data_IF_587047303749
#
_entry.id   IF_587047303749
#
_cell.length_a   1.000
_cell.length_b   1.000
_cell.length_c   1.000
_cell.angle_alpha   90.00
_cell.angle_beta   90.00
_cell.angle_gamma   90.00
#
_symmetry.space_group_name_H-M   'P 1'
#
loop_
_entity.id
_entity.type
_entity.pdbx_description
1 polymer ?
#
# COMPACT_ATOMS: atom_id res chain seq x y z
N UNK A 1 65.55 10.51 -20.89
CA UNK A 1 64.48 9.52 -19.99
C UNK A 1 64.12 9.78 -18.67
N UNK A 2 62.99 10.31 -18.42
CA UNK A 2 61.62 10.47 -18.95
C UNK A 2 60.78 11.58 -17.95
N UNK A 3 60.76 13.00 -17.85
CA UNK A 3 59.41 12.73 -18.18
C UNK A 3 58.74 13.83 -16.82
N UNK A 4 58.16 14.75 -17.27
CA UNK A 4 57.81 16.16 -16.59
C UNK A 4 56.53 16.08 -15.78
N UNK A 5 55.98 17.34 -14.74
CA UNK A 5 55.65 17.07 -13.82
C UNK A 5 54.09 17.53 -13.94
N UNK A 6 52.88 16.99 -12.75
CA UNK A 6 51.39 18.08 -12.84
C UNK A 6 51.69 18.14 -11.79
N UNK A 7 50.88 19.53 -11.43
CA UNK A 7 50.18 20.31 -10.50
C UNK A 7 49.02 19.82 -10.19
N UNK A 8 48.42 20.16 -9.59
CA UNK A 8 47.05 21.43 -9.19
C UNK A 8 45.30 20.43 -9.38
N UNK A 9 44.71 20.39 -8.02
CA UNK A 9 43.80 21.41 -8.74
C UNK A 9 42.68 22.04 -7.37
N UNK A 10 42.43 23.07 -7.05
CA UNK A 10 41.84 23.19 -5.64
C UNK A 10 40.11 22.54 -5.86
N UNK A 11 39.51 22.13 -5.00
CA UNK A 11 38.17 22.26 -4.91
C UNK A 11 37.68 23.42 -4.71
N UNK A 12 37.03 23.50 -5.80
CA UNK A 12 35.97 24.52 -6.01
C UNK A 12 34.55 24.51 -5.22
N UNK A 13 34.22 24.66 -3.79
CA UNK A 13 33.02 25.07 -3.81
C UNK A 13 32.34 25.24 -4.57
N UNK A 14 30.85 25.42 -5.37
CA UNK A 14 30.11 25.85 -6.09
C UNK A 14 28.72 25.67 -4.98
N UNK A 15 28.38 26.80 -4.21
CA UNK A 15 27.32 26.61 -3.52
C UNK A 15 26.05 27.24 -4.80
N UNK A 16 24.86 26.77 -4.95
CA UNK A 16 23.65 27.22 -5.93
C UNK A 16 23.18 27.83 -5.13
N UNK A 17 22.94 29.33 -6.13
CA UNK A 17 21.94 30.36 -5.40
C UNK A 17 20.88 30.45 -5.56
N UNK A 18 20.27 30.37 -3.84
CA UNK A 18 18.96 30.42 -3.31
C UNK A 18 17.87 31.71 -4.40
N UNK A 19 17.10 31.03 -5.27
CA UNK A 19 15.98 31.33 -5.87
C UNK A 19 14.48 31.86 -4.84
N UNK A 20 15.11 33.03 -4.45
CA UNK A 20 13.49 33.74 -4.00
C UNK A 20 12.48 33.39 -4.87
N UNK A 21 11.45 33.31 -4.43
CA UNK A 21 10.13 32.98 -5.58
C UNK A 21 9.28 33.89 -4.15
N UNK A 22 8.59 35.21 -4.80
CA UNK A 22 7.94 35.65 -4.20
C UNK A 22 5.98 35.03 -4.30
N UNK A 23 5.45 34.93 -3.20
CA UNK A 23 4.35 34.26 -2.86
C UNK A 23 3.01 35.72 -3.58
N UNK A 24 2.54 35.42 -4.20
CA UNK A 24 1.33 36.66 -4.85
C UNK A 24 0.06 35.94 -4.08
N UNK A 25 -0.86 36.00 -2.87
CA UNK A 25 -2.17 35.78 -2.70
C UNK A 25 -3.21 36.55 -2.98
N UNK A 26 -4.17 35.99 -3.38
CA UNK A 26 -5.34 36.49 -4.10
C UNK A 26 -6.55 35.87 -3.34
N UNK A 27 -7.27 35.99 -2.78
CA UNK A 27 -8.14 35.78 -1.81
C UNK A 27 -10.09 36.49 -2.35
N UNK A 28 -10.80 35.27 -1.54
CA UNK A 28 -12.10 35.37 -1.39
C UNK A 28 -13.18 35.75 -2.60
N UNK A 29 -14.10 34.75 -2.38
CA UNK A 29 -15.45 34.82 -2.36
C UNK A 29 -16.09 34.00 -2.84
N UNK A 30 -17.27 33.44 -2.24
CA UNK A 30 -18.54 32.71 -2.61
C UNK A 30 -19.39 32.08 -1.65
N UNK A 31 -20.63 32.89 -1.29
CA UNK A 31 -21.29 32.51 -0.25
C UNK A 31 -22.78 32.13 -0.86
N UNK A 32 -23.51 31.05 -0.38
CA UNK A 32 -24.84 31.12 -1.15
C UNK A 32 -25.50 29.90 -0.66
N UNK A 33 -26.63 29.35 -0.41
CA UNK A 33 -27.87 30.10 0.14
C UNK A 33 -28.73 29.18 0.08
N UNK A 34 -29.80 28.76 0.39
CA UNK A 34 -31.32 28.62 0.49
C UNK A 34 -31.24 27.37 0.53
N UNK A 35 -32.38 26.78 1.54
CA UNK A 35 -33.76 26.67 1.62
C UNK A 35 -34.41 25.20 0.74
N UNK A 36 -35.51 24.94 2.08
CA UNK A 36 -36.57 23.77 1.62
C UNK A 36 -36.22 22.67 2.30
N UNK A 37 -37.02 22.43 3.51
CA UNK A 37 -38.57 22.01 3.62
C UNK A 37 -38.91 20.79 3.39
N UNK A 38 -39.73 20.43 4.65
CA UNK A 38 -40.86 19.81 4.88
C UNK A 38 -41.60 17.90 4.45
N UNK A 39 -41.51 17.56 5.51
CA UNK A 39 -42.84 16.00 4.88
C UNK A 39 -42.64 15.07 6.61
N UNK A 40 -43.42 15.23 7.44
CA UNK A 40 -44.31 14.30 8.07
C UNK A 40 -44.69 12.96 7.47
N UNK A 41 -44.67 12.48 8.87
CA UNK A 41 -45.13 11.50 9.61
C UNK A 41 -46.20 11.10 8.99
N UNK A 42 -47.03 9.75 9.46
CA UNK A 42 -46.91 8.18 10.20
C UNK A 42 -46.70 6.63 10.09
N UNK A 43 -45.80 6.15 11.35
CA UNK A 43 -46.55 5.18 12.08
C UNK A 43 -46.77 3.80 11.62
N UNK A 44 -46.15 2.75 11.71
CA UNK A 44 -46.71 1.57 11.54
C UNK A 44 -46.28 0.70 12.71
N UNK A 45 -47.31 -0.19 12.79
CA UNK A 45 -47.20 -1.22 14.04
C UNK A 45 -47.38 -2.43 13.67
N UNK A 46 -46.24 -3.52 14.79
CA UNK A 46 -46.42 -5.32 14.74
C UNK A 46 -47.34 -5.83 13.95
N UNK A 47 -47.37 -6.69 14.83
CA UNK A 47 -46.20 -8.14 15.63
C UNK A 47 -45.91 -9.53 14.47
N UNK A 48 -44.78 -10.15 15.95
CA UNK A 48 -44.92 -11.51 15.92
C UNK A 48 -44.47 -12.21 14.59
N UNK A 49 -43.82 -13.10 15.15
CA UNK A 49 -43.51 -14.76 15.18
C UNK A 49 -42.51 -15.33 15.08
N UNK A 50 -41.28 -15.87 15.99
CA UNK A 50 -40.47 -16.64 15.74
C UNK A 50 -40.82 -17.92 16.76
N UNK A 51 -40.66 -19.12 15.93
CA UNK A 51 -41.32 -20.69 16.55
C UNK A 51 -39.99 -20.79 17.02
N UNK A 52 -39.92 -21.95 18.78
CA UNK A 52 -38.47 -22.19 19.66
C UNK A 52 -38.74 -23.50 18.97
N UNK A 53 -37.06 -24.05 19.76
CA UNK A 53 -36.83 -25.03 20.00
C UNK A 53 -36.68 -26.22 18.77
N UNK A 54 -35.02 -26.47 19.01
CA UNK A 54 -34.13 -27.72 18.25
C UNK A 54 -33.13 -27.56 19.13
N UNK A 55 -33.86 -28.39 20.24
CA UNK A 55 -32.66 -29.26 20.91
C UNK A 55 -31.86 -30.70 20.63
N UNK A 56 -30.39 -30.47 20.36
CA UNK A 56 -30.01 -31.45 19.61
C UNK A 56 -28.95 -32.46 20.72
N UNK A 57 -29.15 -33.59 20.66
CA UNK A 57 -28.64 -34.68 22.03
C UNK A 57 -26.98 -34.05 22.09
N UNK A 58 -26.73 -34.10 23.29
CA UNK A 58 -25.41 -34.49 23.92
C UNK A 58 -24.91 -36.01 23.68
N UNK A 59 -24.01 -36.27 22.86
CA UNK A 59 -23.60 -37.52 22.57
C UNK A 59 -22.25 -37.68 22.74
N UNK A 60 -21.27 -38.28 23.87
CA UNK A 60 -20.38 -39.19 24.09
C UNK A 60 -18.72 -38.72 23.95
N UNK A 61 -18.63 -38.61 25.27
CA UNK A 61 -17.39 -38.54 25.57
C UNK A 61 -16.34 -39.83 24.61
N UNK A 62 -15.24 -39.65 24.26
CA UNK A 62 -14.35 -40.73 23.54
C UNK A 62 -12.90 -40.26 24.08
N UNK A 63 -12.27 -40.95 23.95
CA UNK A 63 -10.56 -40.72 24.82
C UNK A 63 -9.69 -39.73 24.39
N UNK A 64 -9.44 -39.09 25.18
CA UNK A 64 -8.22 -38.14 24.71
C UNK A 64 -6.47 -39.30 24.69
N UNK A 65 -6.06 -39.47 23.37
CA UNK A 65 -4.99 -39.61 23.19
C UNK A 65 -3.89 -38.50 23.52
N UNK A 66 -3.29 -38.64 24.54
CA UNK A 66 -1.69 -38.43 25.05
C UNK A 66 -0.76 -39.10 24.38
N UNK A 67 -0.39 -38.04 23.24
CA UNK A 67 0.65 -38.00 22.10
C UNK A 67 0.96 -36.74 22.41
N UNK A 68 2.26 -36.66 22.72
CA UNK A 68 3.30 -35.48 23.17
C UNK A 68 3.79 -35.96 21.66
N UNK A 69 3.49 -34.96 20.79
CA UNK A 69 4.66 -34.82 19.53
C UNK A 69 4.95 -33.40 19.84
N UNK A 70 6.11 -33.21 19.46
CA UNK A 70 7.39 -32.31 19.87
C UNK A 70 6.73 -30.72 18.76
N UNK A 71 7.08 -29.75 19.40
CA UNK A 71 6.88 -28.71 18.63
C UNK A 71 8.09 -28.68 17.63
N UNK A 72 7.51 -29.17 16.81
CA UNK A 72 8.41 -28.75 15.23
C UNK A 72 7.82 -27.75 14.63
N UNK A 73 8.70 -26.81 14.09
CA UNK A 73 7.54 -25.21 14.15
C UNK A 73 7.23 -25.94 12.26
N UNK A 74 5.95 -26.20 12.51
CA UNK A 74 5.07 -26.21 11.29
C UNK A 74 5.57 -25.71 10.23
N UNK A 75 6.37 -25.95 9.42
CA UNK A 75 6.96 -25.06 8.09
C UNK A 75 5.73 -24.80 7.03
N UNK A 76 5.70 -23.18 7.06
CA UNK A 76 4.46 -23.01 6.23
C UNK A 76 3.56 -23.69 5.48
N UNK A 77 2.27 -23.91 5.65
CA UNK A 77 1.53 -24.97 5.07
C UNK A 77 1.76 -24.68 3.14
N UNK A 78 1.65 -25.92 2.80
CA UNK A 78 2.31 -26.18 1.45
C UNK A 78 1.10 -25.39 0.36
N UNK A 79 0.91 -24.40 0.12
CA UNK A 79 0.16 -23.93 -0.34
C UNK A 79 -0.10 -22.23 0.11
N UNK A 80 0.67 -21.49 1.49
CA UNK A 80 0.80 -20.34 1.77
C UNK A 80 1.59 -19.51 0.11
N UNK A 81 1.16 -18.79 -0.37
CA UNK A 81 2.18 -17.63 -0.99
C UNK A 81 3.05 -17.04 -0.34
N UNK A 82 4.54 -16.95 -0.93
CA UNK A 82 5.51 -17.14 0.04
C UNK A 82 5.53 -14.90 0.56
N UNK A 83 4.67 -14.41 -0.15
CA UNK A 83 4.68 -12.97 -0.24
C UNK A 83 3.12 -12.31 0.91
N UNK A 84 2.59 -13.07 0.66
CA UNK A 84 1.44 -13.43 1.49
C UNK A 84 2.17 -13.02 3.60
N UNK A 85 1.35 -12.81 4.29
CA UNK A 85 1.54 -12.47 5.58
C UNK A 85 0.48 -11.71 6.06
N UNK A 86 0.34 -12.46 7.46
CA UNK A 86 -0.70 -12.04 8.27
C UNK A 86 -0.44 -10.79 9.14
N UNK A 87 -1.49 -9.83 9.17
CA UNK A 87 -1.15 -8.40 9.79
C UNK A 87 -0.80 -8.57 11.19
N UNK A 88 -1.79 -9.79 11.64
CA UNK A 88 -1.79 -10.01 13.59
C UNK A 88 -0.94 -10.30 13.74
N UNK A 89 0.44 -10.94 13.19
CA UNK A 89 1.00 -11.78 13.80
C UNK A 89 2.70 -10.93 13.44
N UNK A 90 2.35 -10.21 12.23
CA UNK A 90 3.48 -9.40 11.60
C UNK A 90 4.31 -8.21 13.01
N UNK A 91 5.29 -7.96 12.89
CA UNK A 91 5.98 -7.11 13.68
C UNK A 91 7.31 -5.82 12.82
N UNK A 92 7.19 -4.87 13.43
CA UNK A 92 8.45 -4.42 12.94
C UNK A 92 9.89 -4.53 13.21
N UNK A 93 10.46 -5.18 11.96
CA UNK A 93 11.75 -5.82 11.92
C UNK A 93 11.61 -7.32 10.89
N UNK A 94 10.44 -7.70 10.94
CA UNK A 94 10.41 -8.92 10.35
C UNK A 94 10.43 -8.99 8.97
N UNK A 95 10.90 -9.96 8.37
CA UNK A 95 11.26 -9.65 6.22
C UNK A 95 9.73 -11.02 5.96
N UNK A 96 9.50 -10.08 4.98
CA UNK A 96 8.54 -10.93 3.86
C UNK A 96 9.04 -10.59 2.43
N UNK A 97 9.27 -11.47 2.19
CA UNK A 97 9.66 -11.61 0.70
C UNK A 97 11.40 -10.71 0.36
N UNK A 98 12.03 -10.68 1.39
CA UNK A 98 13.23 -10.30 1.76
C UNK A 98 13.36 -8.56 1.72
N UNK A 99 11.81 -7.80 1.76
CA UNK A 99 11.61 -6.64 2.64
C UNK A 99 11.79 -6.91 3.99
N UNK A 100 11.85 -5.88 4.69
CA UNK A 100 11.88 -5.74 6.08
C UNK A 100 10.37 -4.51 6.85
N UNK A 101 9.77 -4.81 7.72
CA UNK A 101 8.66 -3.98 8.23
C UNK A 101 9.44 -3.03 8.74
N UNK A 102 9.42 -1.86 8.70
CA UNK A 102 9.76 -0.38 9.45
C UNK A 102 8.75 -0.32 10.11
N UNK A 103 7.81 0.33 9.51
CA UNK A 103 6.25 0.36 10.51
C UNK A 103 5.03 -0.16 10.07
N UNK A 104 4.49 -0.61 11.04
CA UNK A 104 3.45 -1.46 11.36
C UNK A 104 2.17 -0.68 11.72
N UNK A 105 0.82 -0.30 11.03
CA UNK A 105 0.07 0.25 12.04
C UNK A 105 -1.32 -0.68 11.18
N UNK A 106 -2.07 -1.18 12.02
CA UNK A 106 -3.45 -1.69 12.27
C UNK A 106 -4.34 -0.79 12.92
N UNK A 107 -5.71 -0.91 12.34
CA UNK A 107 -6.30 -0.20 13.18
C UNK A 107 -8.25 -0.42 12.83
N UNK A 108 -8.11 -1.01 14.23
CA UNK A 108 -9.62 -1.55 15.05
C UNK A 108 -11.20 -0.40 14.65
N UNK A 109 -11.88 -0.45 14.31
CA UNK A 109 -12.94 0.16 14.54
C UNK A 109 -13.18 0.33 16.21
N UNK A 110 -13.39 1.43 17.02
CA UNK A 110 -13.01 1.15 18.57
C UNK A 110 -14.46 0.56 19.07
N UNK A 111 -15.41 -0.30 18.47
CA UNK A 111 -16.29 -0.84 18.59
C UNK A 111 -16.65 -2.06 17.99
N UNK A 112 -15.63 -2.33 17.24
CA UNK A 112 -15.74 -3.26 16.99
C UNK A 112 -15.74 -4.77 17.39
N UNK A 113 -16.00 -6.03 17.25
CA UNK A 113 -16.16 -7.29 18.07
C UNK A 113 -14.65 -7.90 17.82
N UNK A 114 -14.25 -8.29 18.78
CA UNK A 114 -12.89 -8.98 18.45
C UNK A 114 -12.66 -9.61 17.44
N UNK A 115 -13.12 -10.58 16.55
CA UNK A 115 -13.18 -10.58 15.60
C UNK A 115 -13.38 -9.78 14.25
N UNK A 116 -13.65 -8.82 14.21
CA UNK A 116 -13.70 -8.04 13.05
C UNK A 116 -12.34 -7.53 12.72
N UNK A 117 -12.03 -7.85 11.59
CA UNK A 117 -10.72 -7.58 10.47
C UNK A 117 -10.39 -6.30 10.61
N UNK A 118 -9.28 -5.96 10.96
CA UNK A 118 -8.46 -4.49 10.75
C UNK A 118 -9.30 -3.43 9.40
N UNK A 119 -10.06 -2.54 9.94
CA UNK A 119 -10.51 -1.77 8.44
C UNK A 119 -9.23 -1.22 8.18
N UNK A 120 -8.73 -0.37 8.66
CA UNK A 120 -7.18 -0.04 8.54
C UNK A 120 -5.75 -0.41 8.27
N UNK A 121 -5.25 -0.56 7.33
CA UNK A 121 -3.99 -1.06 7.50
C UNK A 121 -2.71 -0.20 6.65
N UNK A 122 -1.72 0.13 7.56
CA UNK A 122 -0.58 0.35 7.48
C UNK A 122 0.69 -0.09 7.32
N UNK A 123 1.62 -0.62 5.93
CA UNK A 123 2.69 -1.64 7.00
C UNK A 123 3.44 -0.52 5.84
N UNK A 124 4.56 -0.04 6.16
CA UNK A 124 5.96 0.58 5.11
C UNK A 124 7.10 -0.35 5.51
N UNK A 125 7.35 -1.07 4.29
CA UNK A 125 8.64 -2.15 4.57
C UNK A 125 10.16 -0.46 4.13
N UNK A 126 11.12 -1.53 4.26
CA UNK A 126 12.45 -0.93 3.57
C UNK A 126 12.66 -2.46 2.55
N UNK A 127 13.98 -2.07 1.67
CA UNK A 127 14.89 -3.09 1.20
C UNK A 127 14.32 -2.85 -0.84
N UNK A 128 15.20 -3.07 -1.48
CA UNK A 128 14.79 -2.67 -2.86
C UNK A 128 14.50 -4.01 -3.56
N UNK A 129 13.79 -3.60 -4.34
CA UNK A 129 13.13 -5.41 -5.38
C UNK A 129 13.51 -4.57 -6.62
N UNK A 130 13.62 -5.15 -7.07
CA UNK A 130 13.07 -4.50 -9.24
C UNK A 130 12.17 -5.47 -9.66
N UNK A 131 11.49 -5.02 -10.85
CA UNK A 131 9.80 -5.33 -11.17
C UNK A 131 9.92 -5.05 -12.40
N UNK A 132 9.14 -6.08 -12.88
CA UNK A 132 9.21 -5.71 -14.33
C UNK A 132 7.23 -5.30 -14.83
N UNK A 133 6.82 -4.58 -15.43
CA UNK A 133 5.51 -4.35 -15.58
C UNK A 133 5.09 -3.40 -16.24
N UNK A 134 3.46 -2.92 -16.33
CA UNK A 134 2.91 -1.69 -17.33
C UNK A 134 3.06 -0.78 -16.44
N UNK A 135 3.35 0.50 -16.97
CA UNK A 135 3.18 1.75 -16.13
C UNK A 135 1.73 2.79 -16.56
N UNK A 136 1.48 3.61 -15.84
CA UNK A 136 0.27 4.69 -16.40
C UNK A 136 1.18 6.01 -15.85
N UNK A 137 0.93 7.07 -16.45
CA UNK A 137 1.66 8.05 -16.34
C UNK A 137 0.11 9.12 -16.65
N UNK A 138 -0.54 9.69 -15.18
CA UNK A 138 -1.64 10.22 -15.45
C UNK A 138 -1.61 11.37 -15.99
N UNK A 139 -2.12 11.96 -16.80
CA UNK A 139 -2.37 13.67 -16.78
C UNK A 139 -2.39 14.67 -15.94
N UNK A 140 -2.16 15.78 -16.53
CA UNK A 140 -2.48 16.76 -15.06
C UNK A 140 -4.43 17.05 -14.71
N UNK A 141 -5.20 16.66 -15.58
CA UNK A 141 -6.56 16.94 -15.56
C UNK A 141 -6.83 15.35 -14.77
N UNK A 142 -6.30 14.50 -14.17
CA UNK A 142 -6.64 13.41 -13.66
C UNK A 142 -7.60 13.68 -12.83
N UNK A 143 -8.69 13.63 -12.16
CA UNK A 143 -9.35 13.76 -11.03
C UNK A 143 -8.83 13.28 -10.05
N UNK A 144 -8.11 11.63 -10.06
CA UNK A 144 -7.79 11.23 -8.63
C UNK A 144 -5.94 10.92 -8.98
N UNK A 145 -5.51 11.13 -9.53
CA UNK A 145 -4.25 10.97 -9.68
C UNK A 145 -3.34 11.59 -10.61
N UNK A 146 -3.62 13.17 -10.76
CA UNK A 146 -3.14 13.83 -11.40
C UNK A 146 -1.66 14.20 -11.45
N UNK A 147 -0.94 13.99 -12.57
CA UNK A 147 0.50 13.83 -13.15
C UNK A 147 0.63 12.56 -12.39
N UNK A 148 0.47 12.02 -11.49
CA UNK A 148 0.94 11.19 -10.84
C UNK A 148 1.36 9.57 -11.93
N UNK A 149 2.35 8.94 -11.68
CA UNK A 149 2.83 7.45 -12.23
C UNK A 149 2.53 6.70 -11.27
N UNK A 150 1.88 5.02 -11.64
CA UNK A 150 1.13 3.75 -11.23
C UNK A 150 1.96 3.09 -11.98
N UNK A 151 2.45 1.96 -11.36
CA UNK A 151 2.70 0.62 -12.02
C UNK A 151 2.22 -0.72 -11.59
N UNK A 152 2.23 -1.53 -12.32
CA UNK A 152 1.33 -2.93 -12.56
C UNK A 152 2.34 -3.83 -12.55
N UNK A 153 2.63 -4.42 -11.46
CA UNK A 153 3.84 -5.32 -12.23
C UNK A 153 3.40 -6.31 -12.52
N UNK A 154 4.13 -7.41 -13.22
CA UNK A 154 3.06 -8.41 -14.16
C UNK A 154 3.67 -9.57 -12.56
N UNK A 155 2.68 -10.95 -12.95
CA UNK A 155 2.54 -12.21 -12.08
C UNK A 155 4.19 -12.53 -11.40
N UNK A 156 4.89 -12.20 -11.77
CA UNK A 156 6.14 -13.15 -11.44
C UNK A 156 6.43 -11.74 -10.63
N UNK A 157 6.45 -10.81 -10.93
CA UNK A 157 6.61 -9.52 -9.96
C UNK A 157 5.98 -9.46 -9.22
N UNK A 158 4.71 -9.28 -8.57
CA UNK A 158 3.69 -9.36 -8.14
C UNK A 158 4.55 -10.32 -6.99
N UNK A 159 4.57 -11.13 -7.21
CA UNK A 159 4.89 -12.47 -6.30
C UNK A 159 6.15 -11.63 -5.41
N UNK A 160 6.46 -10.92 -5.80
CA UNK A 160 8.26 -10.29 -4.75
C UNK A 160 7.97 -9.02 -3.58
N UNK A 161 6.35 -9.25 -4.00
CA UNK A 161 6.21 -7.35 -3.19
C UNK A 161 5.29 -8.18 -2.18
N UNK A 162 5.28 -7.76 -0.69
CA UNK A 162 4.83 -8.05 0.37
C UNK A 162 3.06 -7.75 -0.21
N UNK A 163 2.30 -8.91 0.46
CA UNK A 163 0.76 -8.56 0.54
C UNK A 163 0.25 -9.01 1.87
N UNK A 164 -0.58 -8.48 2.36
CA UNK A 164 -1.67 -8.51 3.74
C UNK A 164 -2.59 -9.71 3.63
N UNK A 165 -2.34 -11.16 4.28
CA UNK A 165 -3.30 -12.35 4.13
C UNK A 165 -4.59 -12.24 3.59
N UNK A 166 -5.23 -10.89 4.00
CA UNK A 166 -6.47 -10.38 4.04
C UNK A 166 -6.77 -9.46 2.46
N UNK A 167 -5.50 -9.30 1.68
CA UNK A 167 -6.21 -8.27 0.87
C UNK A 167 -6.26 -8.96 -0.30
N UNK A 168 -7.21 -8.82 -1.06
CA UNK A 168 -7.38 -9.35 -2.41
C UNK A 168 -7.71 -8.64 -3.47
N UNK A 169 -7.04 -7.65 -3.38
CA UNK A 169 -6.49 -6.47 -4.54
C UNK A 169 -5.60 -7.11 -5.36
N UNK A 170 -5.54 -6.79 -6.73
CA UNK A 170 -4.41 -6.92 -7.02
C UNK A 170 -2.94 -6.00 -6.68
N UNK A 171 -1.99 -6.35 -7.24
CA UNK A 171 -1.32 -5.44 -6.60
C UNK A 171 -0.42 -4.31 -7.51
N UNK A 172 -1.06 -3.48 -7.39
CA UNK A 172 -0.23 -2.45 -7.98
C UNK A 172 -0.47 -0.83 -7.19
N UNK A 173 0.62 -0.21 -7.03
CA UNK A 173 0.90 1.27 -6.31
C UNK A 173 1.52 2.53 -7.15
N UNK A 174 1.89 3.33 -6.56
CA UNK A 174 1.93 4.49 -7.32
C UNK A 174 3.40 4.90 -6.47
N UNK A 175 4.18 5.83 -7.37
CA UNK A 175 5.32 6.48 -6.79
C UNK A 175 5.13 7.50 -6.10
N UNK A 176 5.57 7.52 -4.94
CA UNK A 176 5.58 8.33 -4.12
C UNK A 176 6.55 9.99 -3.97
N UNK A 177 7.13 9.77 -5.10
CA UNK A 177 8.54 10.50 -5.69
C UNK A 177 7.80 10.93 -6.96
N UNK A 178 6.74 11.86 -6.79
CA UNK A 178 6.00 11.79 -7.98
C UNK A 178 6.82 12.81 -9.37
N UNK A 179 7.58 14.08 -8.75
CA UNK A 179 8.25 14.39 -10.08
C UNK A 179 9.63 13.78 -10.46
N UNK A 180 10.35 13.00 -9.62
CA UNK A 180 11.58 12.06 -10.13
C UNK A 180 10.71 10.93 -10.69
N UNK A 181 9.55 10.24 -10.74
CA UNK A 181 8.89 9.63 -12.03
C UNK A 181 8.47 10.14 -12.85
N UNK A 182 7.83 11.31 -12.64
CA UNK A 182 7.69 12.57 -14.25
C UNK A 182 8.35 12.56 -14.79
N UNK A 183 9.97 12.83 -14.58
CA UNK A 183 11.09 13.10 -14.75
C UNK A 183 11.47 11.77 -15.63
N UNK A 184 11.91 10.68 -15.11
CA UNK A 184 12.09 9.42 -15.72
C UNK A 184 11.31 8.87 -16.70
N UNK A 185 9.81 8.84 -16.41
CA UNK A 185 9.18 8.35 -17.30
C UNK A 185 8.84 9.02 -18.25
N UNK A 186 8.35 10.57 -17.96
CA UNK A 186 8.62 11.27 -19.88
C UNK A 186 6.70 11.74 -19.32
N UNK A 187 6.53 12.04 -20.30
CA UNK A 187 4.93 12.47 -20.25
C UNK A 187 3.72 11.66 -20.49
N UNK A 188 2.70 11.79 -20.19
CA UNK A 188 1.82 11.64 -20.12
C UNK A 188 1.06 10.01 -20.72
N UNK A 189 0.43 8.96 -20.80
CA UNK A 189 0.42 7.72 -21.13
C UNK A 189 0.79 6.41 -20.63
N UNK A 190 1.03 5.18 -21.24
CA UNK A 190 1.20 4.34 -21.04
C UNK A 190 2.20 3.44 -21.55
N UNK A 191 3.19 2.66 -21.00
CA UNK A 191 3.86 1.43 -21.00
C UNK A 191 4.37 0.79 -20.63
N UNK A 192 5.73 -0.05 -21.10
CA UNK A 192 5.88 -1.23 -19.80
C UNK A 192 7.77 -0.54 -19.59
N UNK A 193 8.32 -0.81 -18.54
CA UNK A 193 8.86 -1.03 -17.67
C UNK A 193 9.92 -1.94 -16.87
N UNK A 194 11.15 -1.70 -16.37
CA UNK A 194 11.74 -2.61 -15.07
C UNK A 194 12.28 -1.41 -14.51
N UNK A 195 11.96 -1.52 -12.98
CA UNK A 195 11.81 -0.62 -11.99
C UNK A 195 12.47 -0.97 -11.22
N UNK A 196 13.08 -0.17 -10.37
CA UNK A 196 13.89 -0.56 -9.10
C UNK A 196 12.95 0.61 -7.96
N UNK A 197 12.74 -0.36 -7.02
CA UNK A 197 11.64 0.51 -6.06
C UNK A 197 12.55 0.43 -4.57
N UNK A 198 12.09 0.76 -3.65
CA UNK A 198 12.25 0.83 -2.36
C UNK A 198 11.11 1.72 -1.22
N UNK A 199 11.13 1.77 -0.05
CA UNK A 199 10.39 1.88 1.04
C UNK A 199 8.62 1.75 0.06
N UNK A 200 8.34 0.56 0.18
CA UNK A 200 7.14 -0.07 -0.13
C UNK A 200 5.94 0.15 0.72
N UNK A 201 5.05 1.39 0.62
CA UNK A 201 4.00 1.03 1.28
C UNK A 201 2.70 -0.02 0.76
N UNK A 202 2.20 -0.47 1.75
CA UNK A 202 0.64 -1.04 1.72
C UNK A 202 -0.17 -0.10 2.76
N UNK A 203 -1.35 0.37 1.83
CA UNK A 203 -2.30 1.18 2.03
C UNK A 203 -3.33 0.52 1.76
N UNK A 204 -4.57 -0.17 3.49
CA UNK A 204 -5.48 -0.62 2.87
C UNK A 204 -6.36 -0.21 4.18
N UNK A 205 -7.35 0.74 3.35
CA UNK A 205 -8.42 1.19 4.11
C UNK A 205 -9.67 1.16 3.27
N UNK A 206 -10.86 1.56 4.21
CA UNK A 206 -12.58 1.49 3.58
C UNK A 206 -12.72 2.73 2.50
N UNK A 207 -11.71 3.30 2.26
CA UNK A 207 -11.79 4.54 0.97
C UNK A 207 -10.86 4.11 0.24
N UNK A 208 -11.26 4.11 -1.08
CA UNK A 208 -10.35 3.82 -2.13
C UNK A 208 -8.40 4.03 -1.68
N UNK A 209 -7.93 3.53 -1.51
CA UNK A 209 -6.34 3.87 -1.03
C UNK A 209 -5.21 3.07 -2.09
N UNK A 210 -4.15 3.56 -2.93
CA UNK A 210 -3.16 2.68 -3.43
C UNK A 210 -2.09 2.50 -2.55
N UNK A 211 -1.02 1.41 -3.07
CA UNK A 211 -0.02 1.04 -2.57
C UNK A 211 0.86 2.21 -3.32
N UNK A 212 1.98 2.57 -2.40
CA UNK A 212 3.01 3.30 -2.25
C UNK A 212 4.43 3.29 -2.71
N UNK A 213 5.04 3.41 -3.55
CA UNK A 213 6.71 3.04 -3.15
C UNK A 213 7.54 4.09 -3.93
N UNK A 214 8.95 4.37 -3.58
CA UNK A 214 9.74 5.13 -3.87
C UNK A 214 10.59 4.48 -5.18
N UNK A 215 10.73 5.82 -6.19
CA UNK A 215 11.21 4.99 -7.56
C UNK A 215 12.61 5.28 -6.96
N UNK A 216 13.79 4.00 -7.27
CA UNK A 216 14.91 4.46 -7.14
C UNK A 216 15.55 4.65 -8.98
N UNK A 217 14.93 3.83 -9.59
CA UNK A 217 15.89 3.04 -11.56
C UNK A 217 14.37 2.66 -12.08
N UNK A 218 14.38 3.36 -13.39
CA UNK A 218 13.59 2.39 -14.44
C UNK A 218 14.18 2.34 -15.53
N UNK A 219 14.71 1.13 -16.15
CA UNK A 219 15.05 0.63 -17.61
C UNK A 219 14.12 0.19 -18.12
N UNK A 220 14.77 -0.29 -19.41
CA UNK A 220 14.00 -0.65 -20.37
C UNK A 220 12.57 -0.23 -20.63
N UNK A 221 12.23 1.18 -20.51
CA UNK A 221 11.35 2.13 -20.87
C UNK A 221 10.72 1.73 -22.04
N UNK A 222 9.49 1.06 -22.40
CA UNK A 222 8.66 1.14 -23.95
C UNK A 222 7.55 1.77 -23.78
N UNK A 223 7.47 2.67 -24.92
CA UNK A 223 5.82 3.56 -25.04
C UNK A 223 5.30 2.66 -25.99
#
# INVERSE_FOLDING_TARGET
>A
MSDMPLCGFHRALVLPVILVLTLAMAACGGSGGDDGAAGTDPAAQSPAASPPGGETPDDGGGPEPDEGAGDDPAGPPAGAEPNRFDVEQAQVGDQVVGMRIEALSAYGEPNQPPDARFPSITVRFSGQVTLTGRFEHFPPEDEFFPQVVCFFPDEDSARRLPVVETDQRTVWFCFDNVEEARQVFGGPGTGTATVTIDSYTINSYPSEVVNTAILLEAIDIRR
#
